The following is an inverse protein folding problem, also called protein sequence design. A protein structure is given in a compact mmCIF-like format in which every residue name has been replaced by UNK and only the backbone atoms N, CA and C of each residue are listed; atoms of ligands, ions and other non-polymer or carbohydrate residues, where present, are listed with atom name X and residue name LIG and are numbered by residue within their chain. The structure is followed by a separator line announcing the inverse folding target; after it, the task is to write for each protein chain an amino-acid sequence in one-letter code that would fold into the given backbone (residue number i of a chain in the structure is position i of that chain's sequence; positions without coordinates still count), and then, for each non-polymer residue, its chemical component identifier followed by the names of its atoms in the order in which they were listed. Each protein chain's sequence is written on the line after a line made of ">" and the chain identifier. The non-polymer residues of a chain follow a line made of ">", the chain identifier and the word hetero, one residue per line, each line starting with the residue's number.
data_IF_263281696603
#
_entry.id   IF_263281696603
#
_cell.length_a   1.000
_cell.length_b   1.000
_cell.length_c   1.000
_cell.angle_alpha   90.00
_cell.angle_beta   90.00
_cell.angle_gamma   90.00
#
_symmetry.space_group_name_H-M   'P 1'
#
loop_
_entity.id
_entity.type
_entity.pdbx_description
1 polymer ?
#
# COMPACT_ATOMS: atom_id res chain seq x y z
N UNK A 1 -16.62 -3.59 10.54
CA UNK A 1 -15.72 -2.84 9.46
C UNK A 1 -16.14 -2.58 8.58
N UNK A 2 -15.93 -0.82 8.17
CA UNK A 2 -16.70 -0.85 7.03
C UNK A 2 -16.34 -1.58 5.18
N UNK A 3 -17.29 -1.90 4.88
CA UNK A 3 -17.29 -2.82 3.92
C UNK A 3 -16.08 -2.01 2.51
N UNK A 4 -16.03 -0.85 2.63
CA UNK A 4 -15.04 -0.31 1.38
C UNK A 4 -13.56 -0.93 2.56
N UNK A 5 -13.24 -1.17 3.65
CA UNK A 5 -12.23 -1.25 4.41
C UNK A 5 -11.72 -3.03 4.05
N UNK A 6 -12.76 -3.36 4.57
CA UNK A 6 -12.82 -4.98 3.66
C UNK A 6 -12.19 -5.03 2.27
N UNK A 7 -12.81 -4.66 1.19
CA UNK A 7 -12.09 -4.36 -0.28
C UNK A 7 -10.71 -4.25 -0.06
N UNK A 8 -10.56 -2.64 0.17
CA UNK A 8 -8.89 -2.35 -0.22
C UNK A 8 -8.32 -3.24 0.68
N UNK A 9 -8.64 -4.17 1.88
CA UNK A 9 -7.39 -4.87 1.98
C UNK A 9 -8.21 -6.39 1.53
N UNK A 10 -8.71 -6.92 1.19
CA UNK A 10 -8.77 -8.16 0.26
C UNK A 10 -8.22 -7.75 -0.97
N UNK A 11 -7.99 -7.03 -1.68
CA UNK A 11 -7.13 -6.53 -3.02
C UNK A 11 -5.67 -6.60 -2.39
N UNK A 12 -5.35 -5.93 -1.05
CA UNK A 12 -4.43 -5.41 -1.16
C UNK A 12 -3.20 -7.15 -1.06
N UNK A 13 -4.13 -8.04 -0.22
CA UNK A 13 -3.42 -9.57 0.13
C UNK A 13 -3.77 -10.24 -1.12
N UNK A 14 -4.54 -9.93 -2.17
CA UNK A 14 -4.46 -10.76 -3.55
C UNK A 14 -3.15 -9.56 -3.86
N UNK A 15 -2.76 -9.00 -4.06
CA UNK A 15 -1.59 -8.18 -4.73
C UNK A 15 0.05 -8.74 -3.93
N UNK A 16 -0.49 -8.73 -2.62
CA UNK A 16 0.86 -9.28 -1.68
C UNK A 16 1.21 -10.73 -2.33
N UNK A 17 0.24 -11.59 -2.55
CA UNK A 17 0.15 -12.62 -2.79
C UNK A 17 0.90 -12.88 -4.33
N UNK A 18 0.16 -11.69 -5.22
CA UNK A 18 1.14 -11.92 -6.28
C UNK A 18 2.68 -11.47 -6.25
N UNK A 19 2.52 -10.33 -5.31
CA UNK A 19 4.19 -9.63 -5.32
C UNK A 19 5.40 -11.35 -5.04
N UNK A 20 4.63 -11.86 -4.12
CA UNK A 20 5.59 -12.92 -3.58
C UNK A 20 5.51 -13.97 -4.49
N UNK A 21 4.48 -14.27 -5.13
CA UNK A 21 4.40 -15.41 -6.32
C UNK A 21 5.33 -15.49 -7.60
N UNK A 22 5.57 -13.89 -7.68
CA UNK A 22 6.11 -13.26 -8.86
C UNK A 22 7.88 -12.81 -8.67
N UNK A 23 8.13 -13.21 -7.08
CA UNK A 23 9.68 -12.86 -7.20
C UNK A 23 9.94 -14.23 -6.96
N UNK A 24 8.87 -15.08 -6.72
CA UNK A 24 9.74 -17.03 -6.73
C UNK A 24 9.89 -17.30 -8.09
N UNK A 25 9.58 -16.42 -9.03
CA UNK A 25 9.53 -17.45 -10.85
C UNK A 25 10.75 -15.73 -11.06
N UNK A 26 11.29 -14.85 -10.63
CA UNK A 26 12.27 -14.39 -11.02
C UNK A 26 11.99 -13.06 -11.83
N UNK A 27 10.67 -12.97 -11.75
CA UNK A 27 9.59 -11.76 -12.71
C UNK A 27 9.55 -10.35 -11.52
N UNK A 28 10.68 -9.89 -11.24
CA UNK A 28 11.34 -8.92 -10.14
C UNK A 28 10.77 -7.42 -10.63
N UNK A 29 10.28 -6.98 -11.90
CA UNK A 29 9.39 -6.10 -12.21
C UNK A 29 7.98 -6.11 -11.57
N UNK A 30 7.78 -6.84 -11.94
CA UNK A 30 6.10 -7.26 -11.79
C UNK A 30 6.22 -7.55 -10.04
N UNK A 31 6.97 -7.79 -9.51
CA UNK A 31 6.60 -8.47 -8.17
C UNK A 31 6.88 -6.73 -7.48
N UNK A 32 7.60 -5.90 -7.79
CA UNK A 32 7.51 -4.74 -7.27
C UNK A 32 6.67 -3.70 -7.43
N UNK A 33 6.09 -4.22 -8.59
CA UNK A 33 4.86 -3.27 -8.74
C UNK A 33 3.77 -3.48 -7.94
N UNK A 34 3.74 -4.93 -7.77
CA UNK A 34 2.37 -5.56 -7.05
C UNK A 34 2.68 -5.25 -5.81
N UNK A 35 4.13 -5.25 -5.45
CA UNK A 35 4.59 -4.67 -3.72
C UNK A 35 4.01 -2.98 -3.48
N UNK A 36 3.78 -2.79 -4.93
CA UNK A 36 3.59 -0.84 -4.41
C UNK A 36 2.19 -0.70 -4.36
N UNK A 37 1.33 -1.46 -5.08
CA UNK A 37 0.05 -1.85 -4.56
C UNK A 37 -0.69 -2.25 -3.83
N UNK A 38 0.19 -3.48 -3.41
CA UNK A 38 -0.18 -3.64 -1.91
C UNK A 38 0.01 -2.42 -0.58
N UNK A 39 0.79 -1.79 -0.64
CA UNK A 39 1.44 -0.11 0.15
C UNK A 39 0.24 0.66 -0.27
N UNK A 40 -0.24 0.86 -1.27
CA UNK A 40 -1.13 1.55 -1.38
C UNK A 40 -2.46 1.49 -1.32
N UNK A 41 -3.18 0.00 -1.43
CA UNK A 41 -4.13 -0.48 -0.71
C UNK A 41 -4.50 -0.26 0.70
N UNK A 42 -3.06 -0.95 1.31
CA UNK A 42 -3.25 -1.19 2.37
C UNK A 42 -3.29 0.38 3.34
N UNK A 43 -3.15 1.51 2.67
CA UNK A 43 -2.94 2.61 3.25
C UNK A 43 -3.93 3.48 3.04
N UNK A 44 -4.58 2.94 1.86
CA UNK A 44 -6.09 3.51 1.62
C UNK A 44 -6.85 3.07 3.07
N UNK A 45 -7.03 1.64 2.50
CA UNK A 45 -8.12 0.95 4.30
C UNK A 45 -7.64 1.65 5.01
N UNK A 46 -6.22 2.03 5.77
CA UNK A 46 -6.19 2.55 7.04
C UNK A 46 -6.64 3.83 7.06
N UNK A 47 -6.69 4.69 6.27
CA UNK A 47 -6.93 6.11 5.61
C UNK A 47 -8.31 6.00 6.25
N UNK A 48 -8.88 5.36 5.48
CA UNK A 48 -11.09 5.44 5.86
C UNK A 48 -10.85 4.89 7.07
N UNK A 49 -10.55 3.36 7.80
CA UNK A 49 -10.36 3.35 9.32
C UNK A 49 -10.10 4.59 10.00
N UNK A 50 -8.79 5.44 9.89
CA UNK A 50 -8.58 6.63 10.68
C UNK A 50 -9.98 7.72 10.28
N UNK A 51 -9.67 8.28 9.12
CA UNK A 51 -10.26 9.72 8.77
C UNK A 51 -12.02 9.45 8.49
N UNK A 52 -11.98 8.15 8.56
CA UNK A 52 -13.85 7.65 8.45
C UNK A 52 -14.19 8.49 7.22
N UNK A 53 -13.21 8.73 6.00
CA UNK A 53 -13.49 9.10 4.82
C UNK A 53 -12.58 8.79 3.40
N UNK A 54 -13.41 8.67 2.23
CA UNK A 54 -12.47 7.68 1.17
C UNK A 54 -11.68 8.92 0.93
N UNK A 55 -10.24 8.85 -0.29
CA UNK A 55 -9.63 9.48 -0.65
C UNK A 55 -9.28 8.85 -2.62
N UNK A 56 -8.98 9.43 -3.12
CA UNK A 56 -9.08 9.61 -4.75
C UNK A 56 -7.37 10.02 -4.64
N UNK A 57 -6.27 9.41 -4.20
CA UNK A 57 -5.19 9.67 -4.72
C UNK A 57 -4.35 7.91 -4.97
N UNK A 58 -3.56 8.39 -5.59
CA UNK A 58 -2.39 7.12 -5.66
C UNK A 58 -1.12 7.40 -5.37
N UNK A 59 -1.02 8.60 -4.77
CA UNK A 59 -0.12 9.05 -3.87
C UNK A 59 0.38 8.47 -2.97
N UNK A 60 1.88 7.42 -2.40
CA UNK A 60 1.90 7.10 -1.50
C UNK A 60 2.72 7.58 -0.44
N UNK A 61 3.46 8.62 -0.75
CA UNK A 61 3.95 9.76 0.12
C UNK A 61 2.93 10.42 1.21
N UNK A 62 2.13 11.18 -0.15
CA UNK A 62 0.91 12.09 0.48
C UNK A 62 0.10 10.76 1.67
N UNK A 63 -0.32 9.42 1.21
CA UNK A 63 -1.05 8.90 1.88
C UNK A 63 -0.34 8.47 3.18
N UNK A 64 1.00 8.20 3.43
CA UNK A 64 1.30 8.24 4.35
C UNK A 64 1.67 9.17 5.58
N UNK A 65 2.11 10.56 4.62
CA UNK A 65 2.09 11.98 5.81
C UNK A 65 0.93 12.03 6.21
N UNK A 66 -0.45 11.44 5.54
CA UNK A 66 -1.92 12.15 6.10
C UNK A 66 -1.99 11.07 7.43
N UNK A 67 -1.45 10.22 7.70
CA UNK A 67 -1.11 8.79 8.43
C UNK A 67 -0.58 9.05 9.75
N UNK A 68 0.32 10.36 9.33
CA UNK A 68 1.63 10.22 10.59
C UNK A 68 2.34 9.06 10.58
N UNK A 69 2.77 8.70 9.09
CA UNK A 69 4.27 7.70 9.23
C UNK A 69 5.22 8.43 9.61
N UNK A 70 6.18 7.16 10.10
CA UNK A 70 7.54 8.37 10.58
C UNK A 70 8.09 8.60 8.92
N UNK A 71 8.44 9.86 9.31
CA UNK A 71 9.45 9.74 8.39
C UNK A 71 11.01 8.77 8.48
N UNK A 72 11.15 8.72 7.12
CA UNK A 72 12.60 8.48 7.36
C UNK A 72 13.40 9.04 6.30
N UNK A 73 14.28 9.44 7.61
CA UNK A 73 15.45 10.45 7.11
C UNK A 73 16.09 9.69 5.84
N UNK A 74 16.38 10.15 4.45
CA UNK A 74 16.48 10.09 3.19
C UNK A 74 18.09 10.11 3.26
N UNK A 75 18.95 10.77 3.84
CA UNK A 75 19.96 11.25 4.12
C UNK A 75 21.19 10.05 3.54
N UNK A 76 20.67 8.84 4.48
CA UNK A 76 21.63 7.72 4.81
C UNK A 76 21.92 6.64 3.29
N UNK A 77 20.56 6.98 2.45
CA UNK A 77 20.90 6.17 1.31
C UNK A 77 21.94 6.93 0.27
N UNK A 78 22.79 7.40 0.64
CA UNK A 78 23.81 8.20 -0.70
C UNK A 78 25.04 7.39 -0.23
#
# INVERSE_FOLDING_TARGET
>A
MREEINYWITQAKADLKSATDLLKTDNYYASVFFSQQTTEKSLKALYIKEKRRSIRTHNLVFLARELNAPEQDHQQLR
#
